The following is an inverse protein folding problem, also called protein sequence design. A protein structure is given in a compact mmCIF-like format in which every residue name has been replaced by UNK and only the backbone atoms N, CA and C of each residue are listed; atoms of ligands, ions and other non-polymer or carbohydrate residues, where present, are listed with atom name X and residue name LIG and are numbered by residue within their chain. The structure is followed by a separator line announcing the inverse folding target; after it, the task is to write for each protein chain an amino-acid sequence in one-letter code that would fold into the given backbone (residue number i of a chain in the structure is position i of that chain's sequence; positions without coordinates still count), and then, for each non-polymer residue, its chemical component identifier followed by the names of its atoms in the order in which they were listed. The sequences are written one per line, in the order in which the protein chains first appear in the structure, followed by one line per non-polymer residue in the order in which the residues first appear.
data_IF_507125171068
#
_entry.id   IF_507125171068
#
_cell.length_a   1.000
_cell.length_b   1.000
_cell.length_c   1.000
_cell.angle_alpha   90.00
_cell.angle_beta   90.00
_cell.angle_gamma   90.00
#
_symmetry.space_group_name_H-M   'P 1'
#
loop_
_entity.id
_entity.type
_entity.pdbx_description
1 polymer ?
#
# COMPACT_ATOMS: atom_id res chain seq x y z
N UNK A 1 0.57 -37.10 -0.46
CA UNK A 1 0.60 -36.85 -2.25
C UNK A 1 2.41 -36.96 -2.36
N UNK A 2 2.69 -37.39 -4.03
CA UNK A 2 3.89 -37.62 -4.62
C UNK A 2 4.56 -36.61 -4.93
N UNK A 3 5.61 -36.09 -4.90
CA UNK A 3 6.31 -34.66 -5.57
C UNK A 3 5.35 -34.33 -7.27
N UNK A 4 5.13 -35.33 -7.78
CA UNK A 4 4.16 -35.15 -9.40
C UNK A 4 3.10 -34.87 -9.46
N UNK A 5 2.48 -35.02 -8.13
CA UNK A 5 1.37 -35.38 -8.20
C UNK A 5 0.27 -33.93 -7.63
N UNK A 6 1.40 -32.47 -6.99
CA UNK A 6 1.44 -31.40 -6.58
C UNK A 6 2.17 -30.10 -7.19
N UNK A 7 1.27 -29.34 -7.71
CA UNK A 7 1.90 -28.05 -7.91
C UNK A 7 1.96 -27.40 -6.59
N UNK A 8 3.61 -27.02 -6.40
CA UNK A 8 4.74 -26.18 -5.70
C UNK A 8 5.38 -25.11 -5.93
N UNK A 9 4.42 -24.02 -4.96
CA UNK A 9 4.83 -22.81 -5.38
C UNK A 9 5.57 -21.80 -4.15
N UNK A 10 6.59 -22.44 -3.65
CA UNK A 10 7.32 -21.53 -2.94
C UNK A 10 7.51 -20.36 -2.33
N UNK A 11 7.17 -19.49 -1.44
CA UNK A 11 6.98 -17.91 -1.50
C UNK A 11 8.64 -17.70 -0.48
N UNK A 12 9.25 -16.95 -0.84
CA UNK A 12 10.42 -16.60 0.24
C UNK A 12 11.28 -17.62 0.52
N UNK A 13 11.52 -18.06 -0.22
CA UNK A 13 12.41 -19.48 0.00
C UNK A 13 13.86 -19.90 0.72
N UNK A 14 13.81 -20.63 1.23
CA UNK A 14 14.96 -20.64 2.66
C UNK A 14 15.66 -21.27 2.14
N UNK A 15 17.27 -20.56 1.71
CA UNK A 15 18.42 -21.20 1.45
C UNK A 15 19.06 -22.76 1.76
N UNK A 16 18.83 -22.66 2.58
CA UNK A 16 19.23 -24.18 3.20
C UNK A 16 18.27 -25.07 3.29
N UNK A 17 17.36 -24.57 2.71
CA UNK A 17 15.98 -25.74 2.49
C UNK A 17 14.83 -25.04 1.02
N UNK A 18 15.13 -25.16 -0.37
CA UNK A 18 15.21 -24.91 -1.44
C UNK A 18 13.43 -24.97 -1.07
N UNK A 19 12.48 -26.21 -0.59
CA UNK A 19 11.51 -26.90 -1.00
C UNK A 19 10.65 -26.10 -0.12
N UNK A 20 10.87 -25.05 0.97
CA UNK A 20 10.53 -24.97 1.55
C UNK A 20 9.99 -23.13 1.91
N UNK A 21 8.89 -22.62 1.81
CA UNK A 21 8.65 -21.00 1.82
C UNK A 21 9.08 -20.89 3.22
N UNK A 22 9.11 -19.70 3.51
CA UNK A 22 9.30 -19.06 4.95
C UNK A 22 7.40 -17.79 4.78
N UNK A 23 6.94 -17.82 5.95
CA UNK A 23 6.00 -17.34 5.98
C UNK A 23 6.63 -15.57 7.01
N UNK A 24 5.90 -14.62 7.19
CA UNK A 24 6.52 -13.42 7.19
C UNK A 24 5.78 -13.13 8.71
N UNK A 25 4.90 -14.19 9.10
CA UNK A 25 3.70 -13.80 10.35
C UNK A 25 4.91 -13.84 11.75
N UNK A 26 5.76 -14.27 12.09
CA UNK A 26 6.97 -14.18 12.89
C UNK A 26 7.28 -12.64 12.77
N UNK A 27 7.85 -11.86 11.87
CA UNK A 27 8.22 -10.66 11.27
C UNK A 27 7.29 -9.66 11.75
N UNK A 28 6.25 -10.11 11.31
CA UNK A 28 4.85 -9.02 11.82
C UNK A 28 4.14 -8.95 13.24
N UNK A 29 4.94 -9.92 13.86
CA UNK A 29 4.01 -10.34 15.34
C UNK A 29 4.17 -9.01 16.26
N UNK A 30 5.11 -8.32 16.12
CA UNK A 30 5.21 -7.62 17.17
C UNK A 30 4.85 -6.26 17.00
N UNK A 31 4.93 -5.96 15.59
CA UNK A 31 4.16 -4.70 14.82
C UNK A 31 2.45 -4.77 14.65
N UNK A 32 2.37 -6.17 14.61
CA UNK A 32 0.87 -6.15 14.31
C UNK A 32 0.34 -5.95 16.05
N UNK A 33 1.42 -6.47 17.22
CA UNK A 33 0.60 -6.25 18.53
C UNK A 33 0.90 -4.82 18.62
N UNK A 34 1.61 -3.75 18.47
CA UNK A 34 1.75 -2.23 18.40
C UNK A 34 0.71 -1.65 17.76
N UNK A 35 0.35 -2.10 16.75
CA UNK A 35 -1.02 -1.51 16.11
C UNK A 35 -2.27 -1.93 16.91
N UNK A 36 -2.29 -2.88 17.52
CA UNK A 36 -3.46 -3.64 17.71
C UNK A 36 -3.72 -2.69 19.51
N UNK A 37 -2.47 -2.28 19.93
CA UNK A 37 -2.46 -1.61 21.44
C UNK A 37 -2.52 -0.52 20.90
N UNK A 38 -2.31 0.37 20.07
CA UNK A 38 -2.01 1.52 19.54
C UNK A 38 -3.96 2.22 19.17
N UNK A 39 -4.36 1.34 18.79
CA UNK A 39 -5.75 0.75 18.15
C UNK A 39 -6.93 0.91 19.47
N UNK A 40 -6.51 0.22 20.65
CA UNK A 40 -7.20 0.07 22.12
C UNK A 40 -7.11 1.31 22.84
N UNK A 41 -5.48 1.57 22.79
CA UNK A 41 -5.39 3.28 23.38
C UNK A 41 -6.59 4.35 22.99
N UNK A 42 -5.89 4.34 22.03
CA UNK A 42 -6.89 5.46 20.64
C UNK A 42 -8.65 5.02 21.60
N UNK A 43 -9.09 3.96 20.74
CA UNK A 43 -10.76 3.63 21.55
C UNK A 43 -11.11 4.03 23.02
N UNK A 44 -10.15 3.56 23.86
CA UNK A 44 -10.14 4.04 25.65
C UNK A 44 -10.04 5.56 25.30
N UNK A 45 -8.89 6.22 24.58
CA UNK A 45 -8.79 7.44 24.83
C UNK A 45 -10.49 8.11 24.06
N UNK A 46 -11.02 7.65 23.28
CA UNK A 46 -12.21 8.50 22.76
C UNK A 46 -13.14 7.97 23.77
N UNK A 47 -13.23 6.52 24.38
CA UNK A 47 -14.00 6.67 25.67
C UNK A 47 -14.31 7.60 26.57
N UNK A 48 -13.14 7.64 27.15
CA UNK A 48 -13.08 8.23 28.10
C UNK A 48 -12.82 10.18 27.86
N UNK A 49 -12.79 10.70 26.90
CA UNK A 49 -12.32 12.25 26.47
C UNK A 49 -13.26 12.75 27.70
N UNK A 50 -14.55 12.25 27.63
CA UNK A 50 -15.82 13.29 28.34
C UNK A 50 -15.66 12.78 30.01
N UNK A 51 -14.30 12.45 30.57
CA UNK A 51 -14.18 12.34 31.85
C UNK A 51 -13.27 13.24 32.21
N UNK A 52 -13.17 14.51 32.44
CA UNK A 52 -12.10 15.58 32.66
C UNK A 52 -11.28 14.61 34.40
N UNK A 53 -10.20 14.55 33.75
CA UNK A 53 -9.18 14.37 35.24
C UNK A 53 -9.11 15.58 36.35
N UNK A 54 -10.30 15.57 36.88
CA UNK A 54 -10.11 16.72 38.13
C UNK A 54 -9.42 15.80 39.50
N UNK A 55 -8.24 16.91 39.31
CA UNK A 55 -7.85 16.59 41.34
C UNK A 55 -8.92 17.41 42.22
N UNK A 56 -9.73 16.92 42.99
CA UNK A 56 -10.09 16.79 44.52
C UNK A 56 -9.43 17.11 45.52
N UNK A 57 -9.04 18.55 45.83
CA UNK A 57 -8.11 18.80 47.45
C UNK A 57 -9.24 19.31 48.24
N UNK A 58 -9.03 18.34 49.68
CA UNK A 58 -9.78 18.45 50.17
C UNK A 58 -9.05 18.86 51.56
N UNK A 59 -9.49 19.51 52.42
CA UNK A 59 -9.07 20.44 53.73
C UNK A 59 -9.30 18.87 54.25
N UNK A 60 -8.27 18.57 55.29
CA UNK A 60 -7.97 17.45 55.98
C UNK A 60 -8.29 17.32 57.01
N UNK A 61 -9.37 18.07 57.55
CA UNK A 61 -9.74 19.01 59.09
C UNK A 61 -11.50 18.12 58.96
N UNK A 62 -12.67 17.25 57.84
CA UNK A 62 -12.98 16.73 58.09
C UNK A 62 -12.73 15.17 58.67
N UNK A 63 -13.33 14.62 59.73
CA UNK A 63 -13.53 13.23 60.27
C UNK A 63 -13.88 12.78 59.50
N UNK A 64 -15.27 12.98 58.01
CA UNK A 64 -15.19 11.86 56.76
C UNK A 64 -14.75 11.51 55.93
N UNK A 65 -13.23 12.31 55.43
CA UNK A 65 -12.49 11.90 54.62
C UNK A 65 -11.36 10.51 55.37
N UNK A 66 -11.80 10.05 56.71
CA UNK A 66 -10.64 9.56 57.25
C UNK A 66 -11.52 7.98 56.71
N UNK A 67 -12.40 7.38 56.61
CA UNK A 67 -13.13 6.16 56.25
C UNK A 67 -13.26 6.15 54.88
N UNK A 68 -13.33 4.89 54.37
CA UNK A 68 -13.31 4.83 53.05
C UNK A 68 -14.86 4.43 52.84
N UNK A 69 -15.69 4.81 53.66
CA UNK A 69 -17.20 5.09 53.37
C UNK A 69 -17.68 6.77 53.04
N UNK A 70 -16.93 7.28 53.73
CA UNK A 70 -16.96 8.46 53.62
C UNK A 70 -16.76 9.15 52.19
N UNK A 71 -15.52 8.66 51.61
CA UNK A 71 -14.50 9.59 50.77
C UNK A 71 -15.67 8.29 49.37
N UNK A 72 -16.69 7.13 49.45
CA UNK A 72 -17.33 6.89 48.73
C UNK A 72 -18.57 7.96 48.55
N UNK A 73 -18.84 8.03 49.44
CA UNK A 73 -19.93 9.25 49.91
C UNK A 73 -20.18 10.48 49.35
N UNK A 74 -18.84 11.17 49.42
CA UNK A 74 -18.57 12.46 48.37
C UNK A 74 -18.50 12.01 47.11
N UNK A 75 -17.85 11.05 46.93
CA UNK A 75 -17.25 10.78 45.15
C UNK A 75 -18.78 10.85 44.78
N UNK A 76 -20.19 10.01 45.48
CA UNK A 76 -21.34 9.94 44.48
C UNK A 76 -22.10 11.34 44.92
N UNK A 77 -21.56 11.94 46.04
CA UNK A 77 -22.54 13.19 46.21
C UNK A 77 -21.54 14.55 45.10
N UNK A 78 -20.67 14.42 44.85
CA UNK A 78 -20.01 15.71 43.78
C UNK A 78 -19.39 15.02 42.99
N UNK A 79 -19.36 13.68 42.48
CA UNK A 79 -18.48 13.36 40.97
C UNK A 79 -19.96 12.28 40.21
N UNK A 80 -20.81 12.33 41.25
CA UNK A 80 -21.80 11.66 40.53
C UNK A 80 -21.96 12.23 38.52
N UNK A 81 -21.76 11.52 38.07
CA UNK A 81 -22.21 11.47 36.69
C UNK A 81 -23.66 11.94 36.40
N UNK A 82 -23.95 13.21 36.08
CA UNK A 82 -25.37 13.43 35.71
C UNK A 82 -24.63 13.26 33.88
N UNK A 83 -25.55 12.47 33.37
CA UNK A 83 -25.54 12.27 31.87
C UNK A 83 -25.84 12.93 30.80
N UNK A 84 -26.30 14.54 31.45
CA UNK A 84 -26.48 15.84 30.64
C UNK A 84 -25.42 16.68 30.76
N UNK A 85 -24.11 16.47 31.86
CA UNK A 85 -23.07 17.86 31.25
C UNK A 85 -23.53 18.94 31.84
N UNK A 86 -23.94 18.68 32.46
CA UNK A 86 -24.63 20.21 33.84
C UNK A 86 -23.10 20.69 34.16
N UNK A 87 -23.44 22.08 34.61
CA UNK A 87 -21.98 22.61 35.10
C UNK A 87 -21.77 22.22 36.73
N UNK A 88 -20.81 21.53 37.07
CA UNK A 88 -20.38 21.38 38.74
C UNK A 88 -20.39 22.22 39.83
N UNK A 89 -21.53 22.47 40.53
CA UNK A 89 -21.80 23.90 41.47
C UNK A 89 -21.02 23.15 42.59
N UNK A 90 -19.60 23.59 43.07
CA UNK A 90 -19.18 23.12 44.14
C UNK A 90 -19.19 24.71 45.10
N UNK A 91 -19.42 24.33 46.40
CA UNK A 91 -18.81 25.36 47.26
C UNK A 91 -17.39 26.05 47.37
N UNK A 92 -17.61 26.87 47.14
CA UNK A 92 -15.70 27.57 47.11
C UNK A 92 -14.93 27.40 48.32
N UNK A 93 -15.44 27.43 49.58
CA UNK A 93 -14.80 27.00 50.73
C UNK A 93 -13.97 25.43 51.08
N UNK A 94 -15.15 24.79 50.52
CA UNK A 94 -14.33 23.24 50.92
C UNK A 94 -13.50 22.54 49.93
N UNK A 95 -13.65 22.80 49.02
CA UNK A 95 -12.83 22.07 47.80
C UNK A 95 -11.92 23.24 46.46
N UNK A 96 -11.00 22.82 46.55
CA UNK A 96 -9.88 23.81 45.55
C UNK A 96 -9.65 22.27 44.21
N UNK A 97 -9.98 22.44 42.76
CA UNK A 97 -10.33 21.87 42.62
C UNK A 97 -9.23 22.14 41.10
N UNK A 98 -8.38 21.21 40.90
CA UNK A 98 -7.32 21.62 39.99
C UNK A 98 -7.73 20.49 38.72
N UNK A 99 -8.09 20.98 37.57
CA UNK A 99 -8.07 20.74 36.24
C UNK A 99 -6.35 20.34 35.37
N UNK A 100 -6.20 18.83 35.63
CA UNK A 100 -5.41 18.74 35.09
C UNK A 100 -5.73 18.66 33.53
N UNK A 101 -4.86 19.54 33.02
CA UNK A 101 -4.62 18.98 31.46
C UNK A 101 -4.85 17.75 30.67
N UNK A 102 -5.60 17.50 30.09
CA UNK A 102 -5.47 16.01 29.79
C UNK A 102 -4.85 16.20 28.71
N UNK A 103 -4.02 14.59 28.26
CA UNK A 103 -3.19 14.03 27.66
C UNK A 103 -3.91 14.44 26.01
N UNK A 104 -3.45 15.05 24.59
CA UNK A 104 -4.01 14.64 23.49
C UNK A 104 -3.85 13.95 22.75
N UNK A 105 -4.29 13.20 22.23
CA UNK A 105 -3.90 11.75 21.21
C UNK A 105 -2.56 12.17 20.30
N UNK A 106 -2.55 14.05 20.24
CA UNK A 106 -1.04 14.56 19.29
C UNK A 106 -0.08 14.37 20.69
N UNK A 107 -0.28 14.73 21.56
CA UNK A 107 1.06 14.82 23.47
C UNK A 107 1.34 12.67 23.11
N UNK A 108 0.97 11.53 22.77
CA UNK A 108 1.22 10.43 22.81
C UNK A 108 1.39 10.48 21.47
N UNK A 109 1.95 11.24 20.37
CA UNK A 109 2.60 10.54 19.26
C UNK A 109 1.88 9.24 18.52
N UNK A 110 0.79 8.84 18.59
CA UNK A 110 -0.08 7.34 18.34
C UNK A 110 0.12 7.96 16.70
N UNK A 111 -0.99 8.71 16.30
CA UNK A 111 -0.65 8.67 14.71
C UNK A 111 0.70 8.46 14.03
N UNK A 112 1.91 8.82 14.36
CA UNK A 112 3.38 9.08 13.78
C UNK A 112 3.71 7.59 13.97
N UNK A 113 3.50 6.79 14.99
CA UNK A 113 3.76 5.46 15.66
C UNK A 113 2.76 4.89 14.31
N UNK A 114 1.68 5.10 14.51
CA UNK A 114 0.78 4.14 13.49
C UNK A 114 1.17 3.88 11.92
N UNK A 115 1.63 5.34 11.67
CA UNK A 115 1.60 4.96 10.24
C UNK A 115 3.51 4.84 9.75
N UNK A 116 4.16 5.23 11.18
CA UNK A 116 5.52 3.59 11.22
C UNK A 116 5.16 2.27 10.98
N UNK A 117 4.43 2.05 11.83
CA UNK A 117 4.43 0.75 11.75
C UNK A 117 3.59 0.06 10.79
N UNK A 118 2.41 0.92 10.16
CA UNK A 118 2.37 0.44 8.60
C UNK A 118 3.23 0.19 7.87
N UNK A 119 4.32 1.50 7.21
CA UNK A 119 5.48 1.34 6.82
C UNK A 119 6.49 -0.09 6.59
N UNK A 120 6.04 0.05 8.16
CA UNK A 120 6.93 -1.44 8.40
C UNK A 120 6.70 -2.68 7.84
N UNK A 121 4.85 -2.40 7.96
CA UNK A 121 4.16 -4.11 7.68
C UNK A 121 4.61 -3.72 6.02
N UNK A 122 4.24 -2.46 5.68
CA UNK A 122 4.10 -2.56 4.10
C UNK A 122 5.86 -3.28 3.41
N UNK A 123 7.00 -2.82 4.11
CA UNK A 123 7.77 -2.84 3.73
C UNK A 123 8.40 -4.29 4.05
N UNK A 124 8.26 -4.86 4.97
CA UNK A 124 8.24 -6.14 5.52
C UNK A 124 7.33 -7.60 4.68
N UNK A 125 6.22 -7.33 4.17
CA UNK A 125 5.87 -7.52 2.52
C UNK A 125 5.99 -7.43 1.38
N UNK A 126 7.06 -6.30 1.29
CA UNK A 126 7.95 -6.44 -0.01
C UNK A 126 6.88 -5.24 -0.81
N UNK A 127 5.45 -4.41 -0.07
CA UNK A 127 4.47 -3.45 -0.84
C UNK A 127 4.63 -2.46 -0.89
N UNK A 128 4.79 -1.30 -1.33
CA UNK A 128 4.42 0.08 -1.78
C UNK A 128 3.72 0.45 -0.61
N UNK A 129 3.87 1.02 0.45
CA UNK A 129 3.30 1.51 1.59
C UNK A 129 1.71 2.68 1.36
N UNK A 130 1.53 2.79 0.24
CA UNK A 130 0.56 3.65 -0.35
C UNK A 130 -0.78 2.37 -0.87
N UNK A 131 -0.30 1.22 -1.01
CA UNK A 131 -1.05 0.16 -1.37
C UNK A 131 -1.77 -0.23 0.09
N UNK A 132 -1.41 -0.11 1.27
CA UNK A 132 -1.82 -0.30 2.13
C UNK A 132 -2.77 1.21 3.03
N UNK A 133 -2.97 1.94 2.39
CA UNK A 133 -3.06 3.47 2.67
C UNK A 133 -2.20 4.43 3.27
N UNK A 134 -1.49 4.24 3.17
CA UNK A 134 -0.14 5.37 3.73
C UNK A 134 0.84 5.82 2.94
N UNK A 135 0.53 6.98 2.74
CA UNK A 135 1.30 7.71 1.59
C UNK A 135 0.29 8.45 -0.07
N UNK A 136 1.08 8.89 -0.36
CA UNK A 136 0.29 9.16 -1.92
C UNK A 136 0.90 8.10 -2.86
N UNK A 137 -0.30 8.01 -3.85
CA UNK A 137 -0.27 6.97 -5.04
C UNK A 137 0.77 7.79 -6.12
N UNK A 138 2.14 6.62 -6.30
CA UNK A 138 3.36 6.88 -6.77
C UNK A 138 3.76 5.60 -8.20
N UNK A 139 3.39 6.30 -8.90
CA UNK A 139 3.47 5.45 -10.24
C UNK A 139 4.69 4.67 -10.11
N UNK A 140 6.13 4.84 -10.25
CA UNK A 140 7.12 4.70 -10.16
C UNK A 140 7.56 3.48 -9.56
N UNK A 141 7.57 3.80 -8.03
CA UNK A 141 7.09 3.00 -7.07
C UNK A 141 6.60 1.57 -7.35
N UNK A 142 5.07 1.93 -7.90
CA UNK A 142 4.56 0.43 -8.16
C UNK A 142 4.89 -0.12 -9.45
N UNK A 143 5.10 0.57 -10.11
CA UNK A 143 5.88 -0.36 -11.68
C UNK A 143 7.23 -1.11 -10.63
N UNK A 144 8.14 -0.43 -9.96
CA UNK A 144 9.04 -0.90 -9.27
C UNK A 144 8.56 -2.26 -8.60
N UNK A 145 7.59 -1.99 -7.78
CA UNK A 145 6.64 -3.13 -6.96
C UNK A 145 6.26 -4.32 -8.12
N UNK A 146 5.81 -4.26 -9.33
CA UNK A 146 5.39 -5.02 -9.98
C UNK A 146 6.68 -5.58 -10.26
N UNK A 147 7.70 -5.40 -11.19
CA UNK A 147 9.05 -5.27 -11.14
C UNK A 147 9.35 -6.52 -10.15
N UNK A 148 9.67 -6.33 -9.35
CA UNK A 148 10.73 -6.73 -8.42
C UNK A 148 9.73 -7.90 -7.35
N UNK A 149 8.58 -7.69 -7.00
CA UNK A 149 7.67 -8.94 -6.47
C UNK A 149 6.43 -9.57 -7.07
N UNK A 150 5.70 -9.03 -8.01
CA UNK A 150 5.05 -9.63 -8.75
C UNK A 150 5.04 -10.56 -9.92
N UNK A 151 5.98 -10.10 -10.42
CA UNK A 151 6.77 -10.69 -12.09
C UNK A 151 7.71 -12.10 -11.49
N UNK A 152 8.30 -11.89 -10.63
CA UNK A 152 9.00 -13.01 -9.96
C UNK A 152 8.30 -14.18 -9.86
N UNK A 153 7.02 -14.12 -8.83
CA UNK A 153 6.12 -14.77 -8.46
C UNK A 153 5.08 -15.35 -9.53
N UNK A 154 4.97 -14.54 -10.69
CA UNK A 154 3.97 -14.64 -12.30
C UNK A 154 5.10 -15.76 -12.89
N UNK A 155 6.31 -15.62 -12.45
CA UNK A 155 7.38 -16.62 -13.43
C UNK A 155 7.65 -18.05 -12.37
N UNK A 156 7.90 -17.75 -11.53
CA UNK A 156 7.78 -19.00 -10.48
C UNK A 156 6.64 -20.03 -10.84
N UNK A 157 5.08 -19.46 -10.89
CA UNK A 157 4.23 -20.13 -11.09
C UNK A 157 4.03 -20.56 -12.54
N UNK A 158 4.58 -19.89 -13.63
CA UNK A 158 4.67 -20.51 -14.83
C UNK A 158 5.58 -21.33 -15.00
N UNK A 159 6.70 -21.36 -14.51
CA UNK A 159 7.90 -22.12 -14.52
C UNK A 159 7.28 -23.80 -14.12
N UNK A 160 6.35 -23.58 -12.94
CA UNK A 160 6.15 -25.40 -12.48
C UNK A 160 4.73 -25.96 -13.16
N UNK A 161 3.89 -24.89 -13.47
CA UNK A 161 2.85 -25.33 -14.41
C UNK A 161 3.12 -25.41 -15.66
N UNK A 162 4.57 -25.17 -16.43
CA UNK A 162 5.19 -25.36 -18.12
C UNK A 162 5.90 -26.56 -17.54
N UNK A 163 6.34 -26.86 -16.19
CA UNK A 163 7.16 -28.31 -15.97
C UNK A 163 5.99 -29.44 -15.54
N UNK A 164 5.10 -29.28 -14.84
CA UNK A 164 4.34 -30.28 -13.98
C UNK A 164 3.07 -31.02 -15.29
N UNK A 165 2.13 -29.83 -16.16
CA UNK A 165 1.17 -29.80 -16.84
C UNK A 165 1.36 -30.03 -18.17
N UNK A 166 2.96 -29.97 -19.06
CA UNK A 166 2.97 -29.73 -20.09
C UNK A 166 3.68 -30.92 -20.99
N UNK A 167 3.39 -31.60 -21.45
CA UNK A 167 4.30 -32.64 -21.89
C UNK A 167 5.20 -32.47 -22.77
N UNK A 168 4.43 -31.05 -24.05
CA UNK A 168 5.83 -30.67 -25.31
C UNK A 168 6.82 -30.04 -24.57
N UNK A 169 7.85 -29.88 -25.57
CA UNK A 169 9.02 -28.77 -24.58
C UNK A 169 8.77 -27.59 -25.78
N UNK A 170 8.12 -27.42 -26.58
CA UNK A 170 7.46 -26.40 -27.42
C UNK A 170 6.71 -25.80 -26.85
N UNK A 171 5.85 -25.68 -26.10
CA UNK A 171 4.65 -25.36 -25.53
C UNK A 171 5.37 -24.61 -24.08
N UNK A 172 4.76 -23.65 -23.53
CA UNK A 172 4.95 -23.40 -22.20
C UNK A 172 4.02 -22.10 -21.82
N UNK A 173 3.67 -22.21 -20.26
CA UNK A 173 2.78 -20.75 -20.01
C UNK A 173 3.47 -19.53 -19.88
N UNK A 174 2.89 -18.88 -20.25
CA UNK A 174 3.22 -17.30 -19.88
C UNK A 174 2.22 -16.34 -19.50
N UNK A 175 2.43 -15.35 -18.23
CA UNK A 175 1.37 -14.64 -18.35
C UNK A 175 2.09 -13.28 -19.03
N UNK A 176 1.04 -12.56 -19.36
CA UNK A 176 0.90 -11.09 -19.81
C UNK A 176 1.08 -10.42 -18.81
N UNK A 177 2.63 -9.93 -18.48
CA UNK A 177 2.93 -8.95 -17.40
C UNK A 177 2.76 -7.20 -17.74
N UNK A 178 2.55 -7.02 -18.84
CA UNK A 178 2.23 -5.69 -19.66
C UNK A 178 1.01 -4.43 -18.69
N UNK A 179 0.23 -5.79 -18.83
CA UNK A 179 -1.42 -4.93 -18.44
C UNK A 179 -1.08 -4.93 -16.76
N UNK A 180 -0.21 -4.91 -16.00
CA UNK A 180 -0.11 -5.19 -14.22
C UNK A 180 0.62 -3.36 -14.57
N UNK A 181 1.45 -3.18 -15.22
CA UNK A 181 2.68 -1.94 -15.03
C UNK A 181 1.33 -0.73 -15.07
N UNK A 182 1.37 0.30 -13.97
CA UNK A 182 0.62 1.59 -14.19
C UNK A 182 1.41 1.73 -15.42
N UNK A 183 0.64 2.57 -16.78
CA UNK A 183 0.92 3.54 -17.35
C UNK A 183 0.10 4.59 -17.86
N UNK A 184 0.27 5.87 -18.12
CA UNK A 184 -0.49 7.15 -18.72
C UNK A 184 -0.95 6.41 -20.12
N UNK A 185 -1.98 6.80 -20.47
CA UNK A 185 -2.30 6.52 -21.91
C UNK A 185 -1.68 7.41 -22.34
N UNK A 186 -1.00 8.45 -22.43
CA UNK A 186 0.25 9.32 -23.37
C UNK A 186 1.27 8.74 -23.52
N UNK A 187 1.87 7.78 -22.46
CA UNK A 187 3.00 7.18 -22.27
C UNK A 187 3.05 5.60 -23.51
N UNK A 188 1.58 5.41 -23.67
CA UNK A 188 1.23 4.21 -24.01
C UNK A 188 0.98 4.45 -25.70
N UNK A 189 0.61 5.63 -25.75
CA UNK A 189 0.48 5.79 -26.98
C UNK A 189 1.66 6.47 -28.14
N UNK A 190 3.09 7.25 -26.99
CA UNK A 190 3.96 7.87 -27.38
C UNK A 190 5.21 5.98 -27.76
N UNK A 191 5.04 5.24 -26.89
CA UNK A 191 5.92 3.84 -27.29
C UNK A 191 5.12 3.31 -28.60
N UNK A 192 3.72 3.58 -28.56
CA UNK A 192 3.07 2.45 -29.27
C UNK A 192 3.77 2.89 -30.23
N UNK A 193 3.06 4.89 -30.77
CA UNK A 193 3.75 5.22 -31.97
C UNK A 193 5.05 5.12 -32.62
N UNK A 194 6.00 5.23 -31.49
CA UNK A 194 7.39 5.12 -31.86
C UNK A 194 7.40 3.49 -32.20
N UNK A 195 6.94 1.94 -32.52
CA UNK A 195 7.10 1.10 -32.73
C UNK A 195 6.37 1.03 -33.80
N UNK A 196 5.48 1.55 -33.96
CA UNK A 196 4.27 1.52 -35.31
C UNK A 196 5.67 1.64 -36.47
N UNK A 197 5.75 3.12 -36.36
CA UNK A 197 6.41 3.84 -37.46
C UNK A 197 7.91 3.00 -37.47
N UNK A 198 8.33 2.35 -36.85
CA UNK A 198 9.60 1.43 -36.53
C UNK A 198 9.45 0.09 -37.60
N UNK A 199 8.00 -0.41 -37.48
CA UNK A 199 7.65 -1.33 -38.36
C UNK A 199 7.82 -2.94 -37.07
N UNK A 200 7.72 -2.21 -36.18
CA UNK A 200 7.87 -3.00 -34.90
C UNK A 200 6.81 -4.05 -34.52
N UNK A 201 5.26 -2.98 -34.38
CA UNK A 201 4.55 -3.34 -34.39
C UNK A 201 3.29 -2.86 -34.97
N UNK A 202 2.20 -3.61 -35.49
CA UNK A 202 1.32 -3.50 -36.63
C UNK A 202 -0.05 -2.19 -35.49
N UNK A 203 -0.61 -1.29 -36.41
CA UNK A 203 -1.73 -0.20 -35.92
C UNK A 203 -2.89 -1.67 -34.81
N UNK A 204 -2.92 -2.31 -35.26
CA UNK A 204 -4.10 -3.25 -34.06
C UNK A 204 -3.36 -3.65 -32.89
N UNK A 205 -1.66 -4.22 -32.99
CA UNK A 205 -1.30 -4.22 -31.29
C UNK A 205 -0.86 -3.03 -30.79
N UNK A 206 -0.75 -1.95 -31.68
CA UNK A 206 -0.75 -0.39 -30.92
C UNK A 206 -2.11 -0.24 -30.49
N UNK A 207 -3.33 -0.22 -31.20
CA UNK A 207 -5.01 -0.08 -31.05
C UNK A 207 -5.12 -1.22 -29.43
N UNK A 208 -4.55 -2.62 -29.21
CA UNK A 208 -4.75 -3.21 -28.30
C UNK A 208 -3.91 -2.55 -27.03
N UNK A 209 -2.72 -1.94 -27.09
CA UNK A 209 -2.45 -1.50 -25.97
C UNK A 209 -2.81 -0.39 -25.79
N UNK A 210 -4.03 0.45 -26.35
CA UNK A 210 -4.67 1.85 -25.84
C UNK A 210 -6.15 1.39 -25.58
N UNK A 211 -6.49 0.10 -25.34
CA UNK A 211 -7.37 -0.80 -24.93
C UNK A 211 -8.67 -0.71 -26.19
N UNK A 212 -8.56 -0.20 -27.28
CA UNK A 212 -9.27 -0.26 -28.76
C UNK A 212 -9.32 -1.10 -29.54
N UNK A 213 -10.48 -1.36 -29.92
CA UNK A 213 -10.96 -2.94 -30.68
C UNK A 213 -9.62 -2.72 -32.14
N UNK A 214 -9.64 -3.47 -32.61
CA UNK A 214 -9.05 -3.88 -34.04
C UNK A 214 -9.65 -3.34 -35.05
N UNK A 215 -9.43 -3.03 -35.79
CA UNK A 215 -9.57 -2.21 -37.39
C UNK A 215 -8.57 -2.67 -38.67
N UNK A 216 -9.92 -3.14 -39.53
CA UNK A 216 -9.56 -4.29 -40.75
C UNK A 216 -8.62 -3.37 -41.39
N UNK A 217 -7.59 -3.87 -41.97
CA UNK A 217 -6.36 -3.18 -42.66
C UNK A 217 -5.26 -2.69 -41.98
N UNK A 218 -5.12 -2.84 -40.76
CA UNK A 218 -4.35 -2.23 -39.49
C UNK A 218 -3.52 -3.62 -38.99
N UNK A 219 -3.22 -4.90 -40.03
CA UNK A 219 -2.60 -5.58 -39.70
C UNK A 219 -1.50 -5.89 -39.94
N UNK A 220 -0.82 -4.97 -41.03
CA UNK A 220 0.35 -5.26 -42.03
C UNK A 220 1.22 -4.30 -41.03
N UNK A 221 2.24 -4.79 -41.25
CA UNK A 221 3.56 -4.04 -40.49
C UNK A 221 4.08 -2.77 -41.19
N UNK A 222 4.18 -1.26 -40.72
CA UNK A 222 4.25 -0.19 -41.81
C UNK A 222 5.83 0.20 -41.04
N UNK A 223 6.59 0.32 -41.75
CA UNK A 223 8.14 0.79 -41.77
C UNK A 223 7.53 2.68 -42.27
N UNK A 224 8.27 3.57 -41.73
CA UNK A 224 8.58 4.27 -42.27
C UNK A 224 9.76 4.62 -43.26
N UNK A 225 9.56 5.00 -44.75
CA UNK A 225 10.80 5.17 -45.73
C UNK A 225 12.22 6.26 -45.08
N UNK A 226 11.69 6.37 -43.97
CA UNK A 226 12.97 7.47 -43.30
C UNK A 226 14.46 6.96 -42.88
N UNK A 227 14.61 5.26 -42.70
CA UNK A 227 15.77 4.75 -42.47
C UNK A 227 16.42 4.41 -43.64
N UNK A 228 17.49 5.09 -44.14
CA UNK A 228 17.84 4.53 -45.35
C UNK A 228 19.23 4.87 -44.59
N UNK A 229 20.39 3.59 -45.15
CA UNK A 229 21.83 3.36 -44.64
C UNK A 229 22.82 4.76 -44.90
N UNK A 230 23.17 4.73 -43.99
CA UNK A 230 23.84 6.32 -44.29
C UNK A 230 24.86 6.09 -45.49
N UNK A 231 25.25 4.93 -46.22
CA UNK A 231 26.04 5.22 -47.11
C UNK A 231 25.23 5.25 -48.27
N UNK A 232 23.69 5.41 -48.17
CA UNK A 232 22.39 5.60 -49.40
C UNK A 232 22.22 7.23 -49.45
N UNK A 233 22.46 7.72 -48.23
CA UNK A 233 21.76 9.13 -47.95
C UNK A 233 22.43 10.27 -49.04
N UNK A 234 23.27 10.07 -49.63
CA UNK A 234 23.50 10.84 -50.99
C UNK A 234 23.30 10.77 -52.50
N UNK A 235 22.06 9.19 -52.14
CA UNK A 235 21.23 9.00 -53.44
C UNK A 235 20.08 8.92 -53.09
N UNK A 236 19.36 9.91 -52.33
CA UNK A 236 17.96 10.14 -51.93
C UNK A 236 17.55 10.84 -53.31
N UNK A 237 16.57 10.30 -54.36
CA UNK A 237 15.76 11.19 -55.19
C UNK A 237 15.28 12.20 -54.71
N UNK A 238 14.80 12.68 -53.11
CA UNK A 238 14.23 13.99 -52.97
C UNK A 238 15.40 15.10 -52.33
N UNK A 239 16.64 14.41 -52.98
CA UNK A 239 17.99 15.77 -52.38
C UNK A 239 18.32 15.87 -53.50
N UNK A 240 17.52 15.34 -55.00
CA UNK A 240 18.27 15.81 -56.59
C UNK A 240 16.72 16.96 -56.61
N UNK A 241 16.88 18.11 -56.20
CA UNK A 241 16.33 19.04 -56.31
C UNK A 241 15.25 19.55 -58.16
N UNK A 242 14.10 19.05 -57.79
CA UNK A 242 13.31 19.57 -59.01
C UNK A 242 13.68 20.88 -59.68
N UNK A 243 14.77 20.68 -60.86
CA UNK A 243 15.58 21.56 -61.60
C UNK A 243 14.73 21.65 -62.55
N UNK A 244 12.97 21.87 -62.36
CA UNK A 244 12.34 22.18 -63.48
C UNK A 244 12.87 23.61 -64.02
N UNK A 245 12.92 23.51 -65.53
CA UNK A 245 12.86 24.02 -66.37
C UNK A 245 11.61 25.05 -66.16
#
# INVERSE_FOLDING_TARGET
FEPGEVLHFPFNVDPSQPWRGRGVTIQLRDVLQNLKQAAATTNRFMADKWKPSVIVKVDALADEFSSEAGRKRLAEQYLSEDETGAPWIIPADLIDVQQVKPLTLADLAINETVDLDRKTVAATLGVPPFLIGVGAYNQPEYNNYIRRMVVPLATTIAQELTKKLLLSPEMYFKFSTRKLYSYTLTELADVGDAQYVRGLMSGNEVRDWLDLGPIDGLEELVMLENYIPAEMIGNQKKLEGDSGD
#
